data_IF_344757820698
#
_entry.id   IF_344757820698
#
_cell.length_a   1.000
_cell.length_b   1.000
_cell.length_c   1.000
_cell.angle_alpha   90.00
_cell.angle_beta   90.00
_cell.angle_gamma   90.00
#
_symmetry.space_group_name_H-M   'P 1'
#
loop_
_entity.id
_entity.type
_entity.pdbx_description
1 polymer ?
#
# COMPACT_ATOMS: atom_id res chain seq x y z
N UNK A 1 14.47 0.56 -8.21
CA UNK A 1 13.89 1.84 -8.71
C UNK A 1 15.46 2.76 -8.95
N UNK A 2 15.61 3.53 -7.52
CA UNK A 2 16.59 4.91 -7.70
C UNK A 2 17.65 4.22 -8.20
N UNK A 3 18.82 3.26 -7.66
CA UNK A 3 19.43 2.72 -8.42
C UNK A 3 20.13 2.44 -9.92
N UNK A 4 18.68 1.56 -9.99
CA UNK A 4 19.04 0.92 -11.68
C UNK A 4 18.46 2.40 -12.68
N UNK A 5 17.66 3.46 -12.33
CA UNK A 5 17.07 4.61 -12.85
C UNK A 5 18.58 5.80 -12.81
N UNK A 6 19.34 5.84 -11.97
CA UNK A 6 20.73 6.36 -11.84
C UNK A 6 21.52 5.74 -12.88
N UNK A 7 21.64 4.37 -13.02
CA UNK A 7 22.14 3.90 -13.86
C UNK A 7 21.81 4.19 -15.51
N UNK A 8 20.68 4.50 -15.55
CA UNK A 8 20.01 4.78 -16.73
C UNK A 8 19.60 3.10 -17.02
N UNK A 9 19.46 2.33 -16.67
CA UNK A 9 18.94 0.99 -16.84
C UNK A 9 17.51 0.99 -17.07
N UNK A 10 16.27 2.12 -16.64
CA UNK A 10 15.51 1.89 -16.25
C UNK A 10 14.71 3.70 -16.12
N UNK A 11 13.60 3.88 -15.86
CA UNK A 11 13.07 5.10 -16.05
C UNK A 11 11.49 5.41 -15.18
N UNK A 12 11.11 6.35 -15.25
CA UNK A 12 9.56 6.93 -15.26
C UNK A 12 8.77 5.69 -16.13
N UNK A 13 9.29 5.96 -16.75
CA UNK A 13 8.64 4.75 -18.50
C UNK A 13 8.25 3.68 -18.04
N UNK A 14 8.88 2.83 -17.21
CA UNK A 14 9.13 1.34 -16.54
C UNK A 14 8.39 1.37 -16.33
N UNK A 15 7.70 2.35 -15.11
CA UNK A 15 6.49 2.14 -14.33
C UNK A 15 5.25 1.91 -14.81
N UNK A 16 4.45 0.76 -14.63
CA UNK A 16 3.47 0.65 -15.99
C UNK A 16 2.26 1.19 -15.22
N UNK A 17 2.33 0.91 -13.81
CA UNK A 17 0.74 1.72 -13.11
C UNK A 17 1.07 1.14 -11.39
N UNK A 18 0.10 2.52 -10.91
CA UNK A 18 0.18 2.34 -9.06
C UNK A 18 -0.73 1.34 -8.97
N UNK A 19 -0.20 0.69 -7.41
CA UNK A 19 -1.21 0.34 -7.12
C UNK A 19 -2.78 0.20 -7.34
N UNK A 20 -3.24 0.97 -7.02
CA UNK A 20 -4.54 1.79 -6.98
C UNK A 20 -5.02 1.74 -8.42
N UNK A 21 -4.57 2.03 -8.87
CA UNK A 21 -5.02 1.88 -10.44
C UNK A 21 -5.50 0.31 -11.12
N UNK A 22 -4.66 -0.43 -10.43
CA UNK A 22 -4.69 -2.35 -10.83
C UNK A 22 -5.69 -2.30 -9.87
N UNK A 23 -6.28 -2.14 -8.50
CA UNK A 23 -7.32 -2.05 -7.86
C UNK A 23 -8.47 -1.51 -8.53
N UNK A 24 -8.79 -0.56 -8.61
CA UNK A 24 -9.65 -0.32 -9.63
C UNK A 24 -10.21 -0.30 -10.93
N UNK A 25 -9.21 -1.46 -12.00
CA UNK A 25 -9.39 -1.76 -13.11
C UNK A 25 -8.96 -0.59 -14.25
N UNK A 26 -8.54 0.69 -13.64
CA UNK A 26 -8.29 1.64 -14.44
C UNK A 26 -6.51 1.20 -15.02
N UNK A 27 -5.91 -0.02 -14.51
CA UNK A 27 -5.15 -0.57 -15.20
C UNK A 27 -5.07 -2.09 -15.27
N UNK A 28 -4.85 -2.84 -16.37
CA UNK A 28 -5.03 -4.48 -16.09
C UNK A 28 -4.42 -5.03 -15.01
N UNK A 29 -2.90 -4.72 -14.73
CA UNK A 29 -1.66 -5.35 -14.30
C UNK A 29 -1.31 -6.13 -15.49
N UNK A 30 -1.17 -7.52 -14.57
CA UNK A 30 -0.70 -9.04 -15.17
C UNK A 30 -1.65 -9.46 -16.65
N UNK A 31 -1.20 -10.05 -17.70
CA UNK A 31 -2.34 -10.20 -18.75
C UNK A 31 -1.50 -11.08 -19.59
N UNK A 32 -0.50 -11.72 -19.37
CA UNK A 32 -0.20 -13.28 -19.62
C UNK A 32 0.41 -14.11 -18.69
N UNK A 33 0.73 -14.99 -18.78
CA UNK A 33 1.70 -16.51 -18.29
C UNK A 33 3.27 -16.05 -17.68
N UNK A 34 3.33 -15.30 -19.01
CA UNK A 34 4.41 -15.33 -19.24
C UNK A 34 5.42 -14.18 -19.20
N UNK A 35 4.49 -12.91 -18.35
CA UNK A 35 4.92 -11.92 -17.97
C UNK A 35 5.63 -11.76 -16.74
N UNK A 36 6.68 -11.61 -16.53
CA UNK A 36 7.27 -11.37 -14.76
C UNK A 36 6.64 -10.02 -14.47
N UNK A 37 6.66 -9.85 -12.82
CA UNK A 37 5.72 -8.78 -12.90
C UNK A 37 6.74 -8.44 -11.23
N UNK A 38 6.82 -7.29 -11.17
CA UNK A 38 7.58 -6.81 -9.81
C UNK A 38 6.85 -5.26 -9.79
N UNK A 39 5.82 -5.72 -7.96
CA UNK A 39 5.90 -4.71 -7.08
C UNK A 39 7.04 -4.42 -6.15
N UNK A 40 7.09 -3.02 -6.31
CA UNK A 40 7.98 -2.33 -5.06
C UNK A 40 7.28 -1.09 -4.28
N UNK A 41 6.42 -1.59 -3.04
CA UNK A 41 6.77 -1.10 -2.18
C UNK A 41 7.56 0.02 -1.86
N UNK A 42 6.90 1.15 -1.39
CA UNK A 42 7.81 2.07 -0.47
C UNK A 42 7.11 2.35 0.85
N UNK A 43 6.04 1.64 1.20
CA UNK A 43 4.91 1.46 2.35
C UNK A 43 4.05 2.87 2.34
N UNK A 44 3.11 3.48 2.62
CA UNK A 44 2.16 4.49 2.59
C UNK A 44 1.58 4.29 4.49
N UNK A 45 1.62 5.89 4.57
CA UNK A 45 1.24 6.07 5.62
C UNK A 45 -0.08 5.71 5.73
N UNK A 46 -1.15 5.78 4.79
CA UNK A 46 -2.04 5.71 4.43
C UNK A 46 -2.78 4.26 4.65
N UNK A 47 -2.00 2.98 4.02
CA UNK A 47 -2.40 1.56 4.30
C UNK A 47 -2.42 1.64 6.37
N UNK A 48 -1.49 2.16 6.76
CA UNK A 48 -1.13 1.89 8.30
C UNK A 48 -2.54 2.58 8.93
N UNK A 49 -3.25 3.65 8.33
CA UNK A 49 -4.20 3.95 8.65
C UNK A 49 -5.30 3.56 8.41
N UNK A 50 -5.34 3.10 7.23
CA UNK A 50 -6.43 1.98 6.92
C UNK A 50 -6.83 0.78 7.87
N UNK A 51 -5.67 0.14 8.28
CA UNK A 51 -5.33 -1.43 9.00
C UNK A 51 -5.70 -0.86 10.70
N UNK A 52 -5.31 0.23 11.27
CA UNK A 52 -5.58 0.92 11.92
C UNK A 52 -7.24 1.27 12.46
N UNK A 53 -7.92 2.31 11.63
CA UNK A 53 -9.43 2.06 11.71
C UNK A 53 -10.20 0.96 11.62
N UNK A 54 -9.86 -0.18 11.24
CA UNK A 54 -10.15 -1.58 10.49
C UNK A 54 -9.82 -2.16 12.45
N UNK A 55 -8.93 -2.43 12.73
CA UNK A 55 -8.74 -3.42 13.52
C UNK A 55 -9.72 -1.98 14.84
N UNK A 56 -9.13 -1.05 14.86
CA UNK A 56 -10.44 -0.18 15.98
C UNK A 56 -11.98 -0.65 16.28
N UNK A 57 -12.09 -0.43 14.80
CA UNK A 57 -13.67 -0.67 14.76
C UNK A 57 -13.84 -2.32 14.88
N UNK A 58 -13.31 -2.98 14.56
CA UNK A 58 -13.43 -4.35 14.69
C UNK A 58 -13.32 -4.45 16.68
N UNK A 59 -12.46 -4.17 17.43
CA UNK A 59 -12.45 -3.88 18.82
C UNK A 59 -13.58 -3.59 19.09
N UNK A 60 -13.89 -2.17 19.14
CA UNK A 60 -15.25 -1.66 19.47
C UNK A 60 -16.38 -2.65 19.29
N UNK A 61 -16.59 -3.21 17.78
CA UNK A 61 -17.99 -4.17 18.38
C UNK A 61 -18.12 -5.44 18.58
N UNK A 62 -16.56 -5.78 19.15
CA UNK A 62 -16.26 -7.05 20.17
C UNK A 62 -15.96 -6.83 21.38
N UNK A 63 -16.58 -5.12 21.97
CA UNK A 63 -16.08 -5.01 23.30
C UNK A 63 -14.14 -5.34 23.46
N UNK A 64 -13.57 -5.48 23.27
CA UNK A 64 -12.31 -5.67 23.22
C UNK A 64 -11.14 -3.92 23.35
N UNK A 65 -10.73 -4.09 23.96
CA UNK A 65 -9.57 -3.29 24.39
C UNK A 65 -9.87 -2.67 26.18
N UNK A 66 -8.97 -1.64 26.33
CA UNK A 66 -8.91 -1.25 27.39
C UNK A 66 -9.26 0.31 27.90
N UNK A 67 -9.80 1.14 28.55
CA UNK A 67 -9.87 2.93 28.34
C UNK A 67 -8.92 3.16 29.44
N UNK A 68 -8.05 3.51 28.85
CA UNK A 68 -7.10 4.56 29.70
C UNK A 68 -7.43 6.24 29.83
N UNK A 69 -7.25 6.69 30.51
CA UNK A 69 -7.28 7.80 30.86
C UNK A 69 -6.12 8.82 29.91
N UNK A 70 -6.13 9.76 29.39
CA UNK A 70 -5.37 10.76 28.88
C UNK A 70 -5.40 11.88 29.47
N UNK A 71 -4.23 12.07 29.89
CA UNK A 71 -3.44 13.12 30.93
C UNK A 71 -2.90 14.36 29.91
N UNK A 72 -3.49 14.82 29.40
CA UNK A 72 -3.24 16.03 28.58
C UNK A 72 -2.23 17.26 29.50
N UNK A 73 -0.95 17.00 29.84
CA UNK A 73 0.03 18.54 30.47
C UNK A 73 -0.40 19.46 29.85
#
# INVERSE_FOLDING_TARGET
>A
YLLAAEEGAIGPEHIRAELGEVLIGAHPGRTSRDEITLFKSLGLAIEDLAAAAHAYQKANEQGLGEWVEFETK
#
